data_IF_535609991363
#
_entry.id   IF_535609991363
#
_cell.length_a   1.000
_cell.length_b   1.000
_cell.length_c   1.000
_cell.angle_alpha   90.00
_cell.angle_beta   90.00
_cell.angle_gamma   90.00
#
_symmetry.space_group_name_H-M   'P 1'
#
loop_
_entity.id
_entity.type
_entity.pdbx_description
1 polymer ?
#
# COMPACT_ATOMS: atom_id res chain seq x y z
N UNK A 1 -0.34 2.97 -14.62
CA UNK A 1 0.02 2.55 -15.80
C UNK A 1 -1.54 2.91 -16.66
N UNK A 2 -1.52 3.05 -17.96
CA UNK A 2 -2.76 3.56 -18.94
C UNK A 2 -4.04 2.62 -18.84
N UNK A 3 -4.91 2.55 -18.90
CA UNK A 3 -6.32 1.14 -18.61
C UNK A 3 -5.69 0.82 -20.01
N UNK A 4 -6.36 -0.53 -20.00
CA UNK A 4 -6.58 -1.93 -20.92
C UNK A 4 -7.94 -1.61 -22.08
N UNK A 5 -7.42 -2.18 -23.45
CA UNK A 5 -9.14 -2.34 -23.67
C UNK A 5 -9.85 -3.45 -23.08
N UNK A 6 -9.31 -4.96 -22.37
CA UNK A 6 -9.27 -5.53 -21.63
C UNK A 6 -9.86 -5.08 -20.28
N UNK A 7 -9.10 -4.53 -19.47
CA UNK A 7 -9.31 -3.96 -18.32
C UNK A 7 -10.98 -3.13 -18.50
N UNK A 8 -10.80 -2.09 -19.24
CA UNK A 8 -12.19 -1.63 -19.00
C UNK A 8 -13.38 -2.24 -19.62
N UNK A 9 -13.50 -3.00 -20.22
CA UNK A 9 -14.19 -4.12 -20.56
C UNK A 9 -14.73 -5.24 -19.42
N UNK A 10 -13.92 -5.71 -18.57
CA UNK A 10 -14.12 -6.31 -17.49
C UNK A 10 -14.28 -5.93 -16.19
N UNK A 11 -14.48 -3.94 -16.24
CA UNK A 11 -14.23 -3.59 -15.00
C UNK A 11 -15.62 -3.35 -14.61
N UNK A 12 -16.42 -2.82 -13.10
CA UNK A 12 -17.43 -3.23 -13.13
C UNK A 12 -17.96 -1.67 -11.93
N UNK A 13 -17.87 -0.57 -12.65
CA UNK A 13 -18.15 0.20 -11.98
C UNK A 13 -19.66 0.61 -11.59
N UNK A 14 -20.77 -0.24 -11.91
CA UNK A 14 -22.04 -0.23 -11.34
C UNK A 14 -21.92 -0.70 -9.59
N UNK A 15 -20.93 -1.57 -9.76
CA UNK A 15 -20.84 -1.66 -7.69
C UNK A 15 -20.46 -0.57 -7.13
N UNK A 16 -20.00 0.31 -7.35
CA UNK A 16 -19.53 1.78 -6.80
C UNK A 16 -20.91 2.60 -6.31
N UNK A 17 -21.50 2.73 -7.19
CA UNK A 17 -23.02 3.11 -7.64
C UNK A 17 -24.15 2.51 -6.34
N UNK A 18 -23.59 1.02 -6.20
CA UNK A 18 -24.50 -0.34 -5.27
C UNK A 18 -24.03 0.29 -3.73
N UNK A 19 -22.96 0.56 -3.94
CA UNK A 19 -21.83 0.52 -2.51
C UNK A 19 -22.67 2.39 -1.74
N UNK A 20 -22.87 2.96 -3.00
CA UNK A 20 -23.04 4.28 -2.41
C UNK A 20 -24.33 4.26 -1.64
N UNK A 21 -24.96 3.56 -2.56
CA UNK A 21 -26.74 3.12 -1.63
C UNK A 21 -26.97 3.25 -0.51
N UNK A 22 -25.68 1.51 -0.10
CA UNK A 22 -25.66 1.13 1.04
C UNK A 22 -24.85 2.08 2.09
N UNK A 23 -24.17 3.17 1.20
CA UNK A 23 -23.41 4.19 1.84
C UNK A 23 -24.89 5.01 2.97
N UNK A 24 -25.78 5.81 1.61
CA UNK A 24 -26.79 6.37 1.61
C UNK A 24 -28.14 5.63 3.15
N UNK A 25 -28.22 4.47 2.97
CA UNK A 25 -28.91 3.56 3.92
C UNK A 25 -28.26 3.96 5.14
N UNK A 26 -26.72 3.53 5.03
CA UNK A 26 -26.67 3.57 6.82
C UNK A 26 -26.75 4.90 7.04
N UNK A 27 -26.02 5.91 6.57
CA UNK A 27 -26.05 7.65 6.87
C UNK A 27 -27.58 7.49 7.26
N UNK A 28 -28.85 7.68 6.61
CA UNK A 28 -30.32 7.49 7.02
C UNK A 28 -30.71 6.88 8.09
N UNK A 29 -29.58 5.87 8.88
CA UNK A 29 -30.17 4.84 10.13
C UNK A 29 -29.65 5.81 11.24
N UNK A 30 -28.17 6.49 11.01
CA UNK A 30 -27.26 7.14 12.12
C UNK A 30 -27.96 8.46 12.16
N UNK A 31 -29.03 9.05 11.19
CA UNK A 31 -29.57 10.22 11.66
C UNK A 31 -30.66 10.22 12.21
N UNK A 32 -31.38 9.27 12.34
CA UNK A 32 -32.63 8.86 12.51
C UNK A 32 -31.82 8.41 14.00
N UNK A 33 -31.05 7.92 14.42
CA UNK A 33 -30.56 7.77 16.02
C UNK A 33 -30.42 8.69 16.65
N UNK A 34 -29.47 9.93 16.05
CA UNK A 34 -29.29 11.11 16.46
C UNK A 34 -30.23 12.05 16.54
N UNK A 35 -31.37 11.67 16.15
CA UNK A 35 -32.76 12.70 16.10
C UNK A 35 -33.46 11.84 17.49
N UNK A 36 -33.42 10.95 17.75
CA UNK A 36 -34.14 9.73 18.73
C UNK A 36 -33.17 10.35 20.09
N UNK A 37 -31.86 10.48 20.28
CA UNK A 37 -31.06 10.87 21.55
C UNK A 37 -31.63 12.35 21.76
N UNK A 38 -31.37 13.42 20.98
CA UNK A 38 -32.00 14.55 21.13
C UNK A 38 -33.23 14.66 21.88
N UNK A 39 -33.92 14.12 20.96
CA UNK A 39 -36.01 14.09 21.77
C UNK A 39 -35.74 13.49 23.48
N UNK A 40 -34.65 11.86 23.31
CA UNK A 40 -34.76 11.87 24.60
C UNK A 40 -34.11 12.47 25.92
N UNK A 41 -33.01 12.96 25.18
CA UNK A 41 -32.38 14.42 25.91
C UNK A 41 -33.56 15.44 26.77
N UNK A 42 -33.83 15.70 25.65
CA UNK A 42 -34.99 17.21 25.82
C UNK A 42 -36.10 16.58 26.50
N UNK A 43 -36.38 15.25 26.82
CA UNK A 43 -37.41 14.70 27.80
C UNK A 43 -36.99 14.60 29.14
N UNK A 44 -36.03 14.02 29.53
CA UNK A 44 -35.11 13.84 30.69
C UNK A 44 -34.71 14.99 31.50
N UNK A 45 -34.62 16.40 30.88
CA UNK A 45 -34.15 17.88 31.45
C UNK A 45 -35.65 18.37 31.68
N UNK A 46 -36.56 17.90 31.22
CA UNK A 46 -37.56 18.50 31.88
C UNK A 46 -38.10 17.54 33.29
N UNK A 47 -37.86 16.30 33.29
CA UNK A 47 -38.39 15.70 34.66
C UNK A 47 -36.96 15.87 35.65
N UNK A 48 -35.96 15.93 35.81
CA UNK A 48 -34.30 15.37 36.28
C UNK A 48 -33.69 16.72 36.16
N UNK A 49 -33.43 16.99 37.12
CA UNK A 49 -32.20 18.25 37.08
C UNK A 49 -31.08 17.88 38.47
N UNK A 50 -30.15 18.77 37.96
CA UNK A 50 -28.92 18.59 39.30
C UNK A 50 -27.49 18.33 38.29
N UNK A 51 -26.40 18.37 38.76
CA UNK A 51 -24.99 17.49 38.73
C UNK A 51 -25.00 16.38 38.03
N UNK A 52 -25.51 15.40 38.23
CA UNK A 52 -25.64 14.41 37.90
C UNK A 52 -26.32 14.00 36.45
N UNK A 53 -27.45 15.24 36.08
CA UNK A 53 -27.97 15.47 35.12
C UNK A 53 -27.37 16.16 34.04
N UNK A 54 -26.45 16.79 34.41
CA UNK A 54 -25.42 17.92 33.50
C UNK A 54 -24.18 17.04 33.15
N UNK A 55 -23.75 16.03 34.16
CA UNK A 55 -22.79 14.91 33.67
C UNK A 55 -23.34 14.56 32.45
N UNK A 56 -24.40 14.05 32.62
CA UNK A 56 -25.47 12.98 31.92
C UNK A 56 -25.35 13.42 30.37
N UNK A 57 -25.95 14.72 30.02
CA UNK A 57 -26.53 15.23 29.31
C UNK A 57 -24.99 15.71 28.52
N UNK A 58 -24.16 15.82 29.09
CA UNK A 58 -22.38 16.18 28.36
C UNK A 58 -21.85 14.80 27.89
N UNK A 59 -22.49 13.68 28.28
CA UNK A 59 -22.05 12.16 27.59
C UNK A 59 -22.88 11.86 26.45
N UNK A 60 -23.78 12.56 26.45
CA UNK A 60 -24.65 12.23 25.98
C UNK A 60 -24.98 13.39 24.22
N UNK A 61 -24.35 14.66 25.03
CA UNK A 61 -24.68 15.13 23.45
C UNK A 61 -23.03 14.89 22.62
N UNK A 62 -21.45 14.47 23.45
CA UNK A 62 -20.36 13.81 22.86
C UNK A 62 -21.06 12.73 21.92
N UNK A 63 -21.67 11.80 22.24
CA UNK A 63 -22.19 10.44 21.79
C UNK A 63 -23.24 10.53 20.07
N UNK A 64 -23.74 12.52 20.37
CA UNK A 64 -24.49 12.58 19.28
C UNK A 64 -23.99 13.53 18.18
N UNK A 65 -22.38 13.84 18.58
CA UNK A 65 -21.41 14.94 17.69
C UNK A 65 -20.54 13.61 17.08
N UNK A 66 -20.59 12.36 17.79
CA UNK A 66 -19.72 10.73 17.08
C UNK A 66 -20.60 10.82 15.67
N UNK A 67 -21.71 10.37 16.41
CA UNK A 67 -22.71 10.06 15.33
C UNK A 67 -22.77 10.95 14.22
N UNK A 68 -22.88 12.04 14.61
CA UNK A 68 -23.19 13.15 13.32
C UNK A 68 -21.49 13.32 12.66
N UNK A 69 -21.06 13.29 13.00
CA UNK A 69 -19.51 12.73 12.34
C UNK A 69 -19.31 11.68 11.62
N UNK A 70 -20.11 10.69 12.10
CA UNK A 70 -19.75 8.92 11.16
C UNK A 70 -21.32 9.30 10.20
N UNK A 71 -22.51 9.71 10.35
CA UNK A 71 -23.45 10.58 9.33
C UNK A 71 -22.48 10.91 8.39
N UNK A 72 -22.24 11.97 8.65
CA UNK A 72 -21.27 13.12 7.77
C UNK A 72 -20.40 12.33 6.49
N UNK A 73 -19.52 11.48 7.16
CA UNK A 73 -18.62 10.27 6.46
C UNK A 73 -19.70 9.40 4.89
N UNK A 74 -20.63 9.06 6.11
CA UNK A 74 -21.30 7.88 5.11
C UNK A 74 -21.63 8.92 4.11
N UNK A 75 -22.32 10.17 4.46
CA UNK A 75 -23.05 11.13 3.10
C UNK A 75 -21.81 11.64 2.11
N UNK A 76 -20.77 12.06 2.52
CA UNK A 76 -19.35 11.82 2.10
C UNK A 76 -19.58 11.05 0.86
N UNK A 77 -18.95 9.54 1.69
CA UNK A 77 -19.06 8.55 1.09
C UNK A 77 -19.77 8.08 -0.27
N UNK A 78 -20.93 8.32 0.18
CA UNK A 78 -22.09 8.50 -1.06
C UNK A 78 -22.34 8.58 -2.02
N UNK A 79 -21.56 10.12 -1.82
CA UNK A 79 -21.85 11.39 -3.19
C UNK A 79 -20.42 10.94 -4.12
N UNK A 80 -19.32 10.49 -3.20
CA UNK A 80 -17.99 10.40 -4.06
C UNK A 80 -18.51 8.77 -5.09
N UNK A 81 -18.65 7.83 -4.47
CA UNK A 81 -19.11 7.14 -4.51
C UNK A 81 -19.85 6.99 -5.83
N UNK A 82 -21.82 7.36 -5.66
CA UNK A 82 -22.08 7.44 -6.97
C UNK A 82 -21.58 8.39 -8.06
N UNK A 83 -20.98 9.84 -7.85
CA UNK A 83 -20.66 10.41 -8.51
C UNK A 83 -19.65 10.10 -9.75
N UNK A 84 -18.46 9.27 -8.98
CA UNK A 84 -17.24 8.13 -9.98
C UNK A 84 -18.06 7.21 -10.57
N UNK A 85 -18.79 6.20 -9.76
CA UNK A 85 -19.33 5.72 -10.36
C UNK A 85 -19.85 5.01 -11.44
N UNK A 86 -20.83 6.66 -12.01
CA UNK A 86 -21.99 6.86 -12.89
C UNK A 86 -20.68 6.95 -13.61
N UNK A 87 -19.54 8.36 -13.46
CA UNK A 87 -18.81 8.65 -14.62
C UNK A 87 -17.87 7.57 -15.50
N UNK A 88 -17.32 6.44 -14.11
CA UNK A 88 -16.37 5.09 -14.54
C UNK A 88 -17.58 4.50 -16.00
N UNK A 89 -19.00 4.44 -15.35
CA UNK A 89 -19.83 3.45 -16.41
C UNK A 89 -20.09 4.35 -17.78
N UNK A 90 -19.91 5.72 -17.54
CA UNK A 90 -20.23 5.98 -19.19
C UNK A 90 -18.91 6.28 -19.73
N UNK A 91 -18.06 6.14 -19.33
CA UNK A 91 -16.53 6.49 -20.44
C UNK A 91 -16.64 4.68 -20.43
N UNK A 92 -16.73 3.51 -19.52
CA UNK A 92 -16.98 2.44 -19.88
C UNK A 92 -17.66 2.18 -21.22
N UNK A 93 -18.72 2.61 -21.18
CA UNK A 93 -20.11 2.21 -21.94
C UNK A 93 -19.65 3.18 -23.48
N UNK A 94 -18.96 3.83 -23.55
CA UNK A 94 -18.34 4.81 -24.63
C UNK A 94 -17.19 3.96 -24.95
N UNK A 95 -16.62 3.15 -24.50
CA UNK A 95 -14.98 2.41 -24.99
C UNK A 95 -15.53 1.19 -25.77
N UNK A 96 -16.40 0.36 -24.75
CA UNK A 96 -17.33 -0.81 -25.37
C UNK A 96 -17.91 -0.28 -26.92
N UNK A 97 -18.74 0.97 -26.71
CA UNK A 97 -19.83 1.17 -27.95
C UNK A 97 -18.18 1.24 -29.43
N UNK A 98 -17.48 1.81 -28.50
CA UNK A 98 -16.72 2.56 -30.01
C UNK A 98 -15.81 1.03 -30.85
N UNK A 99 -15.67 0.39 -29.80
CA UNK A 99 -15.01 -1.17 -30.00
C UNK A 99 -15.78 -1.96 -30.91
N UNK A 100 -17.02 -2.29 -30.25
CA UNK A 100 -17.87 -2.92 -31.02
C UNK A 100 -18.22 -2.26 -32.46
N UNK A 101 -18.28 -0.98 -32.40
CA UNK A 101 -18.44 -0.25 -33.90
C UNK A 101 -17.53 -0.79 -34.67
N UNK A 102 -16.24 -0.28 -34.10
CA UNK A 102 -14.65 -0.97 -35.22
C UNK A 102 -14.75 -1.87 -35.31
N UNK A 103 -14.83 -2.81 -34.63
CA UNK A 103 -15.35 -4.43 -35.02
C UNK A 103 -16.07 -4.58 -36.09
N UNK A 104 -17.39 -3.77 -36.11
CA UNK A 104 -18.71 -4.36 -37.00
C UNK A 104 -17.73 -4.02 -38.68
N UNK A 105 -17.55 -2.96 -38.29
CA UNK A 105 -16.74 -2.34 -39.79
C UNK A 105 -15.86 -2.58 -40.45
N UNK A 106 -15.10 -3.93 -39.58
CA UNK A 106 -14.00 -4.58 -39.93
C UNK A 106 -12.52 -4.46 -39.33
N UNK A 107 -12.34 -3.16 -38.43
CA UNK A 107 -11.39 -3.02 -37.77
C UNK A 107 -11.40 -4.46 -36.93
N UNK A 108 -9.97 -4.41 -36.30
CA UNK A 108 -9.27 -4.69 -35.02
C UNK A 108 -8.36 -4.38 -34.17
N UNK A 109 -8.56 -3.96 -32.80
CA UNK A 109 -8.15 -3.60 -31.99
C UNK A 109 -7.83 -3.78 -30.79
N UNK A 110 -6.43 -4.15 -30.23
CA UNK A 110 -5.30 -4.55 -30.02
C UNK A 110 -5.39 -3.85 -28.32
N UNK A 111 -4.72 -4.55 -26.99
CA UNK A 111 -5.46 -4.26 -25.80
C UNK A 111 -5.00 -2.74 -25.34
N UNK A 112 -4.14 -1.97 -26.31
CA UNK A 112 -3.27 -1.26 -25.92
C UNK A 112 -3.94 0.11 -26.83
N UNK A 113 -5.39 -0.11 -27.20
CA UNK A 113 -6.18 0.72 -28.05
C UNK A 113 -5.71 1.08 -29.46
N UNK A 114 -4.75 0.64 -29.71
CA UNK A 114 -4.22 0.24 -31.35
C UNK A 114 -5.03 -0.48 -32.35
N UNK A 115 -6.06 0.63 -33.02
CA UNK A 115 -6.68 0.03 -34.17
C UNK A 115 -6.23 -0.49 -35.35
N UNK A 116 -6.19 -1.22 -36.01
CA UNK A 116 -6.00 -2.12 -37.34
C UNK A 116 -6.69 -2.65 -38.15
N UNK A 117 -6.42 -3.02 -39.64
CA UNK A 117 -7.26 -3.68 -40.57
C UNK A 117 -7.25 -5.32 -39.73
N UNK A 118 -8.78 -5.56 -39.81
CA UNK A 118 -8.80 -7.29 -39.25
C UNK A 118 -8.64 -8.11 -40.35
N UNK A 119 -7.81 -9.07 -39.98
CA UNK A 119 -7.39 -10.12 -41.43
C UNK A 119 -8.54 -10.68 -41.72
N UNK A 120 -8.99 -10.72 -43.38
CA UNK A 120 -10.16 -11.67 -43.93
C UNK A 120 -11.49 -10.50 -44.50
N UNK A 121 -11.07 -9.06 -43.60
CA UNK A 121 -12.38 -8.20 -43.48
C UNK A 121 -12.67 -7.26 -45.39
N UNK A 122 -13.63 -6.84 -45.22
CA UNK A 122 -14.39 -6.14 -46.55
C UNK A 122 -13.00 -4.94 -46.29
N UNK A 123 -12.13 -4.29 -45.08
CA UNK A 123 -11.29 -3.11 -45.50
C UNK A 123 -9.62 -3.71 -46.07
N UNK A 124 -9.79 -5.14 -45.58
CA UNK A 124 -8.84 -5.52 -46.03
C UNK A 124 -8.65 -5.56 -47.70
N UNK A 125 -9.76 -6.30 -48.01
CA UNK A 125 -9.92 -6.49 -49.88
C UNK A 125 -10.28 -5.02 -50.48
N UNK A 126 -10.28 -4.26 -49.93
CA UNK A 126 -10.68 -2.23 -50.29
C UNK A 126 -9.38 -1.95 -50.33
N UNK A 127 -8.36 -2.43 -49.39
CA UNK A 127 -6.87 -1.89 -48.87
C UNK A 127 -6.44 -2.54 -50.66
N UNK A 128 -6.25 -4.14 -50.76
CA UNK A 128 -5.68 -4.13 -51.74
C UNK A 128 -6.05 -4.56 -53.51
N UNK A 129 -6.80 -3.50 -53.35
CA UNK A 129 -7.54 -2.78 -55.21
C UNK A 129 -7.06 -1.33 -55.46
N UNK A 130 -6.43 -1.03 -54.39
CA UNK A 130 -5.33 0.39 -54.59
C UNK A 130 -4.44 0.86 -53.88
N UNK A 131 -2.97 1.17 -53.81
CA UNK A 131 -2.56 1.91 -52.43
C UNK A 131 -2.72 3.16 -52.03
N UNK A 132 -3.68 3.91 -52.82
CA UNK A 132 -4.24 5.02 -52.44
C UNK A 132 -5.25 4.19 -50.71
N UNK A 133 -6.22 3.83 -51.52
CA UNK A 133 -7.25 3.56 -50.58
C UNK A 133 -6.24 2.43 -49.00
N UNK A 134 -5.13 1.96 -49.23
CA UNK A 134 -4.71 1.71 -48.28
C UNK A 134 -4.07 2.70 -47.46
N UNK A 135 -3.29 3.89 -47.44
CA UNK A 135 -2.82 4.81 -47.23
C UNK A 135 -4.20 5.50 -46.52
N UNK A 136 -5.59 5.47 -47.09
CA UNK A 136 -6.42 6.17 -46.40
C UNK A 136 -7.31 5.22 -44.78
N UNK A 137 -6.89 3.92 -45.22
CA UNK A 137 -7.14 3.29 -44.06
C UNK A 137 -6.79 3.16 -42.95
N UNK A 138 -5.27 3.67 -43.20
CA UNK A 138 -3.90 3.73 -42.46
C UNK A 138 -4.41 5.05 -41.33
N UNK A 139 -4.68 6.05 -42.18
CA UNK A 139 -4.91 7.14 -41.77
C UNK A 139 -6.46 7.26 -40.47
N UNK A 140 -7.20 6.51 -41.41
CA UNK A 140 -8.46 5.92 -40.44
C UNK A 140 -8.48 5.27 -39.07
N UNK A 141 -7.58 4.32 -39.35
CA UNK A 141 -6.99 3.25 -38.39
C UNK A 141 -5.92 3.99 -37.03
N UNK A 142 -5.15 5.09 -37.59
CA UNK A 142 -4.47 6.29 -36.82
C UNK A 142 -5.50 7.18 -35.52
N UNK A 143 -6.78 7.72 -36.67
CA UNK A 143 -7.40 8.70 -35.99
C UNK A 143 -8.41 7.52 -34.88
N UNK A 144 -8.73 5.85 -35.26
CA UNK A 144 -9.16 5.92 -34.39
C UNK A 144 -8.95 5.07 -33.58
N UNK A 145 -7.31 4.71 -33.41
CA UNK A 145 -6.14 4.40 -32.12
C UNK A 145 -6.25 5.56 -31.32
N UNK A 146 -6.14 6.58 -31.71
CA UNK A 146 -6.01 7.96 -31.12
C UNK A 146 -7.19 8.51 -29.93
N UNK A 147 -8.32 7.96 -30.75
CA UNK A 147 -9.83 8.49 -30.26
C UNK A 147 -10.20 7.45 -28.57
N UNK A 148 -9.50 5.70 -29.20
CA UNK A 148 -9.50 4.43 -28.51
C UNK A 148 -8.34 4.92 -27.51
N UNK A 149 -7.24 5.62 -27.47
CA UNK A 149 -6.48 5.57 -26.54
C UNK A 149 -6.78 7.04 -25.59
N UNK A 150 -7.20 7.81 -26.26
CA UNK A 150 -8.04 9.25 -25.27
C UNK A 150 -8.81 8.53 -24.36
N UNK A 151 -10.08 7.59 -24.92
CA UNK A 151 -10.98 7.15 -24.11
C UNK A 151 -10.39 6.35 -22.72
N UNK A 152 -9.36 5.30 -23.18
CA UNK A 152 -8.36 4.55 -22.06
C UNK A 152 -7.75 5.22 -20.82
N UNK A 153 -7.18 6.38 -21.32
CA UNK A 153 -6.53 7.48 -20.85
C UNK A 153 -7.57 7.94 -19.62
N UNK A 154 -8.40 8.42 -20.15
CA UNK A 154 -9.78 9.23 -19.60
C UNK A 154 -10.30 8.02 -18.52
N UNK A 155 -10.55 7.10 -18.87
CA UNK A 155 -11.37 6.08 -17.58
C UNK A 155 -10.02 5.99 -16.55
N UNK A 156 -9.03 5.85 -16.94
CA UNK A 156 -7.63 5.78 -16.07
C UNK A 156 -7.52 6.61 -15.08
N UNK A 157 -7.68 8.03 -15.77
CA UNK A 157 -7.61 8.96 -14.68
C UNK A 157 -8.87 9.34 -13.88
N UNK A 158 -10.02 9.23 -14.04
CA UNK A 158 -11.38 9.47 -13.67
C UNK A 158 -11.05 8.09 -12.56
N UNK A 159 -10.83 6.92 -12.31
CA UNK A 159 -10.11 5.62 -11.57
C UNK A 159 -9.45 6.27 -10.71
N UNK A 160 -8.25 6.77 -10.85
CA UNK A 160 -7.33 7.49 -9.99
C UNK A 160 -8.26 8.74 -8.90
N UNK A 161 -8.63 9.38 -9.92
CA UNK A 161 -9.28 10.78 -9.10
C UNK A 161 -10.24 10.04 -8.30
N UNK A 162 -11.21 9.40 -8.78
CA UNK A 162 -12.65 8.82 -7.46
C UNK A 162 -11.36 7.71 -6.40
N UNK A 163 -10.61 7.14 -6.54
CA UNK A 163 -9.83 6.26 -5.57
C UNK A 163 -9.02 7.53 -4.63
N UNK A 164 -8.75 8.78 -5.06
CA UNK A 164 -8.28 9.51 -4.21
C UNK A 164 -9.36 10.07 -3.08
N UNK A 165 -10.63 10.55 -4.19
CA UNK A 165 -12.06 11.50 -3.48
C UNK A 165 -12.20 10.27 -2.55
N UNK A 166 -12.37 8.83 -2.26
CA UNK A 166 -13.01 7.73 -1.61
C UNK A 166 -11.90 8.13 -0.73
N UNK A 167 -10.60 8.27 -0.54
CA UNK A 167 -9.84 8.11 0.40
C UNK A 167 -9.76 9.54 1.44
N UNK A 168 -10.05 10.41 0.68
CA UNK A 168 -10.40 12.10 1.42
C UNK A 168 -11.81 11.64 2.08
N UNK A 169 -12.83 10.99 1.85
CA UNK A 169 -13.89 10.79 2.09
C UNK A 169 -13.99 9.98 3.45
N UNK A 170 -12.81 8.82 3.71
CA UNK A 170 -12.89 8.26 4.68
C UNK A 170 -12.07 8.88 6.15
N UNK A 171 -11.41 9.52 5.80
CA UNK A 171 -10.10 10.60 6.57
C UNK A 171 -10.80 11.02 7.76
N UNK A 172 -12.51 11.55 7.38
CA UNK A 172 -12.58 12.67 8.41
C UNK A 172 -13.76 11.94 9.73
N UNK A 173 -13.63 10.60 9.85
CA UNK A 173 -14.12 10.09 10.95
C UNK A 173 -13.11 10.05 12.22
N UNK A 174 -12.07 10.07 11.77
CA UNK A 174 -10.91 10.61 12.88
C UNK A 174 -10.90 11.79 14.02
N UNK A 175 -11.19 11.45 14.96
CA UNK A 175 -10.74 12.66 15.98
C UNK A 175 -12.10 12.27 17.23
N UNK A 176 -11.64 12.62 18.32
CA UNK A 176 -11.83 11.72 19.87
C UNK A 176 -12.88 12.31 20.15
N UNK A 177 -13.88 12.33 20.83
CA UNK A 177 -14.65 12.62 22.05
C UNK A 177 -13.67 12.30 23.27
N UNK A 178 -13.44 13.39 23.88
CA UNK A 178 -12.45 12.87 25.47
C UNK A 178 -13.66 13.73 26.72
N UNK A 179 -13.88 13.20 27.59
CA UNK A 179 -14.31 13.11 28.98
C UNK A 179 -13.80 12.99 30.02
N UNK A 180 -12.73 14.14 30.42
CA UNK A 180 -12.49 14.02 31.80
C UNK A 180 -11.25 15.37 32.18
N UNK A 181 -12.16 16.27 32.48
CA UNK A 181 -11.41 18.17 32.82
C UNK A 181 -10.30 17.74 34.45
N UNK A 182 -10.34 19.20 34.83
CA UNK A 182 -9.76 19.78 34.41
C UNK A 182 -8.48 20.38 34.47
N UNK A 183 -7.71 20.98 33.58
CA UNK A 183 -6.36 21.31 33.78
C UNK A 183 -6.32 22.18 32.23
N UNK A 184 -5.98 23.36 32.58
CA UNK A 184 -5.36 25.11 31.96
C UNK A 184 -4.59 24.44 31.11
N UNK A 185 -4.39 24.67 29.46
CA UNK A 185 -3.81 25.38 28.85
C UNK A 185 -3.39 25.38 27.17
N UNK A 186 -4.25 26.34 26.78
CA UNK A 186 -3.77 26.86 25.18
C UNK A 186 -3.89 25.51 24.49
N UNK A 187 -5.35 25.34 23.51
CA UNK A 187 -5.01 25.42 22.07
C UNK A 187 -4.44 24.59 21.00
N UNK A 188 -4.81 23.18 21.01
CA UNK A 188 -5.02 22.56 19.74
C UNK A 188 -5.75 21.03 20.05
N UNK A 189 -6.83 20.31 19.04
CA UNK A 189 -6.99 19.23 19.47
C UNK A 189 -5.16 18.46 19.53
N UNK A 190 -5.24 17.40 20.90
CA UNK A 190 -3.98 17.28 20.45
C UNK A 190 -3.95 15.46 20.39
N UNK A 191 -2.85 15.41 19.19
CA UNK A 191 -2.49 14.39 18.30
C UNK A 191 -2.55 13.08 19.61
N UNK A 192 -2.96 12.02 19.02
CA UNK A 192 -2.65 11.01 19.70
C UNK A 192 -0.88 10.83 20.58
N UNK A 193 -0.62 10.66 21.76
CA UNK A 193 0.61 10.69 22.45
C UNK A 193 1.08 9.27 22.45
N UNK A 194 2.00 9.09 21.64
CA UNK A 194 2.62 7.77 21.72
C UNK A 194 3.40 7.36 22.69
N UNK A 195 3.22 6.37 23.18
CA UNK A 195 4.18 6.16 24.37
C UNK A 195 5.29 5.07 24.20
N UNK A 196 5.80 4.25 24.94
CA UNK A 196 6.47 2.84 25.05
C UNK A 196 5.64 1.63 25.55
N UNK A 197 4.26 1.86 25.95
CA UNK A 197 2.78 1.11 25.58
C UNK A 197 2.17 0.38 24.11
N UNK A 198 2.78 1.80 23.13
CA UNK A 198 2.02 1.29 22.37
C UNK A 198 3.47 0.74 21.40
N UNK A 199 4.74 0.25 21.66
CA UNK A 199 5.48 0.01 20.35
C UNK A 199 5.63 -1.26 20.47
N UNK A 200 5.09 -2.25 21.11
CA UNK A 200 5.10 -3.88 21.25
C UNK A 200 3.53 -4.51 21.76
N UNK A 201 2.92 -4.24 21.47
CA UNK A 201 1.72 -5.39 21.86
C UNK A 201 1.74 -6.45 21.84
N UNK A 202 2.39 -7.07 20.95
CA UNK A 202 3.33 -8.67 20.88
C UNK A 202 4.67 -8.50 20.64
N UNK A 203 5.46 -9.89 20.55
CA UNK A 203 7.11 -9.25 19.86
C UNK A 203 6.74 -8.77 18.72
N UNK A 204 8.23 -8.29 18.35
CA UNK A 204 8.32 -7.24 17.04
C UNK A 204 7.92 -8.89 15.57
N UNK A 205 6.69 -9.16 14.69
CA UNK A 205 6.91 -10.01 13.63
C UNK A 205 7.10 -9.07 12.23
N UNK A 206 7.43 -10.06 11.34
CA UNK A 206 7.17 -9.17 9.80
C UNK A 206 5.69 -8.85 9.75
N UNK A 207 4.42 -9.36 9.89
CA UNK A 207 3.53 -8.87 10.07
C UNK A 207 2.65 -7.80 10.58
N UNK A 208 4.18 -6.93 11.49
CA UNK A 208 3.56 -5.59 12.06
C UNK A 208 3.92 -4.82 11.10
N UNK A 209 4.56 -4.88 10.13
CA UNK A 209 5.17 -4.18 8.92
C UNK A 209 4.42 -3.88 8.08
N UNK A 210 3.84 -2.93 7.49
CA UNK A 210 2.94 -2.75 6.40
C UNK A 210 3.26 -1.64 5.36
N UNK A 211 3.89 -1.66 4.00
CA UNK A 211 4.47 -0.64 3.09
C UNK A 211 2.82 -0.76 2.52
N UNK A 212 3.19 1.18 2.47
CA UNK A 212 1.65 1.55 1.36
C UNK A 212 2.48 2.31 0.66
N UNK A 213 2.57 3.81 1.18
CA UNK A 213 2.88 4.74 -0.35
C UNK A 213 4.73 5.10 -0.28
N UNK A 214 5.20 4.95 0.51
CA UNK A 214 6.57 5.37 0.23
C UNK A 214 7.87 3.82 0.38
N UNK A 215 8.07 3.95 -1.00
CA UNK A 215 9.06 3.81 -2.13
C UNK A 215 10.33 2.43 -1.47
N UNK A 216 10.01 2.65 0.09
CA UNK A 216 10.89 2.00 0.88
C UNK A 216 10.76 0.32 1.09
N UNK A 217 10.67 -0.36 0.07
CA UNK A 217 10.15 -1.64 0.38
C UNK A 217 11.55 -2.76 1.10
N UNK A 218 12.94 -1.83 0.75
CA UNK A 218 14.28 -2.51 1.04
C UNK A 218 14.31 -2.33 2.40
N UNK A 219 14.02 -1.75 3.26
CA UNK A 219 14.07 -1.62 4.77
C UNK A 219 12.86 -1.86 5.01
N UNK A 220 11.62 -2.05 4.56
CA UNK A 220 10.70 -2.93 5.03
C UNK A 220 10.85 -4.03 5.25
N UNK A 221 11.30 -4.80 4.48
CA UNK A 221 11.02 -5.69 4.00
C UNK A 221 12.40 -6.77 4.67
N UNK A 222 13.37 -5.84 5.64
CA UNK A 222 14.57 -5.71 5.93
C UNK A 222 13.92 -5.88 7.74
N UNK A 223 12.86 -5.18 7.85
CA UNK A 223 12.68 -4.74 9.45
C UNK A 223 11.96 -6.26 9.62
N UNK A 224 10.98 -6.33 9.02
CA UNK A 224 10.22 -7.52 9.13
C UNK A 224 10.94 -8.99 9.48
N UNK A 225 12.47 -9.37 8.44
CA UNK A 225 12.65 -10.31 8.30
C UNK A 225 13.41 -10.43 9.55
N UNK A 226 14.07 -9.01 10.43
CA UNK A 226 14.79 -8.93 11.57
C UNK A 226 13.79 -9.32 12.39
N UNK A 227 12.98 -8.96 12.35
CA UNK A 227 11.42 -9.54 13.31
C UNK A 227 11.38 -10.98 13.35
N UNK A 228 11.15 -11.46 12.24
CA UNK A 228 11.25 -12.72 12.45
C UNK A 228 12.07 -13.09 12.64
N UNK A 229 13.14 -12.91 12.45
CA UNK A 229 14.47 -13.72 12.57
C UNK A 229 14.92 -13.66 14.32
N UNK A 230 14.72 -12.39 14.95
CA UNK A 230 15.06 -12.19 16.23
C UNK A 230 14.66 -10.92 16.56
N UNK A 231 13.27 -10.90 17.15
CA UNK A 231 12.60 -9.66 17.92
C UNK A 231 13.10 -8.84 18.67
N UNK A 232 14.07 -9.06 19.34
CA UNK A 232 15.09 -8.82 20.35
C UNK A 232 15.83 -7.20 19.57
N UNK A 233 16.28 -7.72 18.65
CA UNK A 233 17.64 -6.50 17.76
C UNK A 233 16.41 -5.46 17.65
N UNK A 234 15.28 -5.38 17.17
CA UNK A 234 14.29 -4.55 17.23
C UNK A 234 13.96 -3.73 18.47
N UNK A 235 13.44 -4.72 19.56
CA UNK A 235 13.31 -3.77 20.78
C UNK A 235 14.79 -2.66 20.99
N UNK A 236 16.15 -3.39 21.41
CA UNK A 236 17.50 -3.34 21.51
C UNK A 236 17.34 -1.81 21.00
N UNK A 237 17.19 -1.61 19.63
CA UNK A 237 17.00 -0.44 18.88
C UNK A 237 16.13 0.57 19.60
N UNK A 238 14.95 0.48 19.86
CA UNK A 238 14.35 1.55 20.54
C UNK A 238 14.01 1.78 22.02
N UNK A 239 14.71 3.11 22.54
CA UNK A 239 14.18 3.37 23.80
C UNK A 239 13.13 4.46 23.81
N UNK A 240 12.04 4.46 24.27
CA UNK A 240 11.20 5.70 25.08
C UNK A 240 11.69 6.37 26.11
N UNK A 241 11.95 7.86 26.54
CA UNK A 241 11.91 8.62 27.02
C UNK A 241 11.12 9.14 27.49
N UNK A 242 10.65 8.81 29.13
CA UNK A 242 9.82 9.83 29.91
C UNK A 242 9.69 11.31 30.15
N UNK A 243 11.01 11.42 30.21
CA UNK A 243 11.51 13.03 30.23
C UNK A 243 11.08 14.17 28.98
N UNK A 244 11.39 13.27 28.15
CA UNK A 244 11.39 14.11 26.98
C UNK A 244 9.76 13.60 25.89
N UNK A 245 9.28 12.59 26.07
CA UNK A 245 8.45 12.12 25.36
C UNK A 245 8.68 11.31 23.95
N UNK A 246 10.00 11.35 23.86
CA UNK A 246 10.17 10.92 22.70
C UNK A 246 11.10 9.79 22.37
N UNK A 247 11.10 9.17 21.57
CA UNK A 247 12.08 7.60 21.18
C UNK A 247 13.51 8.00 20.55
N UNK A 248 14.63 7.70 21.40
CA UNK A 248 15.70 6.90 21.03
C UNK A 248 15.76 6.32 20.30
N UNK A 249 16.33 6.07 18.67
CA UNK A 249 16.65 4.69 18.23
C UNK A 249 18.42 4.68 17.84
N UNK A 250 18.10 3.80 18.28
CA UNK A 250 19.87 3.56 17.64
C UNK A 250 20.24 2.92 16.51
N UNK A 251 21.23 3.29 15.28
CA UNK A 251 21.26 2.97 14.07
C UNK A 251 22.76 3.11 13.58
N UNK A 252 22.89 2.21 12.45
CA UNK A 252 24.49 2.51 11.85
C UNK A 252 24.16 2.80 10.84
N UNK A 253 25.43 4.11 10.84
CA UNK A 253 25.38 4.66 9.47
C UNK A 253 26.59 4.25 8.29
N UNK A 254 27.11 3.43 8.85
CA UNK A 254 28.29 2.60 8.32
C UNK A 254 29.39 2.61 8.75
N UNK A 255 29.83 3.68 9.51
CA UNK A 255 30.74 3.78 10.37
C UNK A 255 30.69 3.62 12.36
N UNK A 256 29.52 4.13 12.69
CA UNK A 256 29.61 3.95 14.05
C UNK A 256 28.31 4.19 14.47
N UNK A 257 27.61 3.73 15.90
CA UNK A 257 26.10 3.70 15.86
C UNK A 257 25.65 5.11 16.20
N UNK A 258 24.32 5.54 15.91
CA UNK A 258 23.90 6.97 15.87
C UNK A 258 22.69 6.69 16.99
N UNK A 259 22.34 7.78 17.33
CA UNK A 259 21.36 7.82 18.29
C UNK A 259 20.38 8.59 17.51
N UNK A 260 19.22 8.44 17.32
CA UNK A 260 18.19 9.55 16.27
C UNK A 260 17.23 9.66 17.32
N UNK A 261 16.77 10.61 17.52
CA UNK A 261 15.75 11.20 18.45
C UNK A 261 14.58 11.24 17.37
N UNK A 262 13.45 10.43 17.45
CA UNK A 262 12.38 10.60 16.87
C UNK A 262 11.13 10.79 17.53
N UNK A 263 10.65 12.04 17.62
CA UNK A 263 9.43 12.73 18.04
C UNK A 263 8.39 12.28 17.89
N UNK A 264 7.39 12.88 18.76
CA UNK A 264 5.72 12.64 18.16
C UNK A 264 5.39 12.94 16.87
N UNK A 265 5.87 14.27 16.23
CA UNK A 265 5.26 14.89 15.11
C UNK A 265 6.39 14.15 14.25
N UNK A 266 7.33 13.52 14.43
CA UNK A 266 8.25 12.77 13.25
C UNK A 266 7.33 11.22 13.22
N UNK A 267 6.65 10.61 14.14
CA UNK A 267 5.62 9.81 13.60
C UNK A 267 4.48 10.17 13.34
N UNK A 268 4.13 11.18 13.69
CA UNK A 268 2.56 11.44 13.01
C UNK A 268 2.79 11.91 11.65
N UNK A 269 3.41 12.39 11.50
CA UNK A 269 4.13 12.84 9.88
C UNK A 269 4.27 11.24 9.47
N UNK A 270 4.60 10.43 9.55
CA UNK A 270 4.83 8.85 9.26
C UNK A 270 4.06 8.75 8.61
N UNK A 271 3.07 8.43 9.81
CA UNK A 271 1.67 7.76 9.87
C UNK A 271 1.01 8.49 9.07
N UNK A 272 1.17 9.74 8.85
CA UNK A 272 0.49 10.78 7.96
C UNK A 272 0.17 10.46 6.32
N UNK A 273 1.46 10.30 6.23
CA UNK A 273 2.35 9.79 4.93
C UNK A 273 2.36 8.73 4.34
N UNK A 274 1.63 7.80 5.28
CA UNK A 274 0.95 5.97 4.90
C UNK A 274 2.74 5.58 4.77
N UNK A 275 3.31 5.55 5.84
CA UNK A 275 4.68 4.51 6.66
C UNK A 275 4.45 2.65 6.52
N UNK A 276 5.41 2.39 7.32
CA UNK A 276 5.74 0.85 7.28
C UNK A 276 4.91 0.76 8.57
N UNK A 277 3.56 1.32 9.49
CA UNK A 277 2.69 0.69 10.49
C UNK A 277 1.75 0.77 10.06
N UNK A 278 0.48 -0.26 10.18
CA UNK A 278 -0.97 -0.34 9.64
C UNK A 278 -1.76 0.17 10.64
N UNK A 279 -0.83 1.47 12.06
CA UNK A 279 -1.50 2.46 12.58
C UNK A 279 -2.10 3.83 11.58
N UNK A 280 -1.38 3.51 10.19
CA UNK A 280 -2.04 4.42 9.38
C UNK A 280 -3.32 3.69 8.40
N UNK A 281 -3.27 2.81 8.30
CA UNK A 281 -4.17 2.22 7.89
C UNK A 281 -5.83 2.02 9.01
N UNK A 282 -5.11 2.60 9.98
CA UNK A 282 -6.71 2.80 10.98
C UNK A 282 -6.94 1.45 11.80
N UNK A 283 -5.75 0.99 11.92
CA UNK A 283 -5.87 -0.23 13.47
C UNK A 283 -5.03 0.49 13.89
N UNK A 284 -6.39 0.81 15.46
CA UNK A 284 -5.57 1.27 16.51
C UNK A 284 -4.90 0.95 17.69
N UNK A 285 -4.58 -0.57 17.35
CA UNK A 285 -3.78 -1.06 18.24
C UNK A 285 -3.13 -1.71 17.27
N UNK A 286 -2.42 -1.38 16.27
CA UNK A 286 -0.96 -1.91 15.77
C UNK A 286 0.02 -1.92 16.27
N UNK A 287 1.06 -2.55 16.15
CA UNK A 287 2.71 -2.21 16.70
C UNK A 287 2.59 -0.82 15.61
N UNK A 288 3.65 0.40 17.18
CA UNK A 288 4.59 1.19 16.75
C UNK A 288 5.52 1.37 16.17
N UNK A 289 6.57 0.10 16.76
CA UNK A 289 7.70 -0.10 16.44
C UNK A 289 8.10 0.62 14.72
N UNK A 290 7.54 -0.19 13.67
CA UNK A 290 7.71 -0.21 12.44
C UNK A 290 7.72 1.68 11.85
N UNK A 291 6.97 2.52 12.25
CA UNK A 291 7.03 3.50 12.01
C UNK A 291 7.95 4.55 12.67
N UNK A 292 8.14 4.05 14.13
CA UNK A 292 9.81 4.48 14.63
C UNK A 292 10.56 4.28 13.95
N UNK A 293 11.19 3.37 13.79
CA UNK A 293 12.08 2.85 12.89
C UNK A 293 12.55 3.34 11.88
N UNK A 294 11.31 3.06 10.65
CA UNK A 294 11.20 4.23 9.27
C UNK A 294 11.30 5.88 9.92
N UNK A 295 10.68 5.93 10.11
CA UNK A 295 11.19 7.27 10.48
C UNK A 295 12.62 7.83 10.94
N UNK A 296 13.18 6.84 12.41
CA UNK A 296 14.89 7.40 12.82
C UNK A 296 15.74 6.76 11.27
N UNK A 297 15.57 5.71 10.43
CA UNK A 297 15.83 5.55 9.19
C UNK A 297 15.85 6.77 7.83
N UNK A 298 14.78 7.13 8.13
CA UNK A 298 14.82 8.66 7.05
C UNK A 298 15.31 9.80 7.68
N UNK A 299 15.77 9.67 8.62
CA UNK A 299 16.33 11.02 9.48
C UNK A 299 17.84 10.71 9.32
N UNK A 300 18.43 9.49 9.70
CA UNK A 300 19.81 8.42 9.18
C UNK A 300 19.74 9.59 7.81
N UNK A 301 19.20 8.93 7.07
CA UNK A 301 19.21 8.90 5.43
C UNK A 301 19.28 10.68 4.69
N UNK A 302 18.36 11.15 5.63
CA UNK A 302 18.76 12.48 5.05
C UNK A 302 18.73 13.56 6.62
N UNK A 303 19.98 13.73 6.88
CA UNK A 303 20.24 14.64 7.87
C UNK A 303 19.71 15.90 7.98
N UNK A 304 19.18 16.45 8.71
CA UNK A 304 18.72 18.25 8.82
C UNK A 304 17.64 18.80 7.79
N UNK A 305 16.86 17.36 6.96
CA UNK A 305 15.70 17.44 6.69
C UNK A 305 14.74 17.06 7.55
N UNK A 306 13.43 18.40 7.12
CA UNK A 306 12.02 17.79 7.81
C UNK A 306 11.91 16.49 7.26
N UNK A 307 10.60 15.76 8.09
CA UNK A 307 10.27 14.65 8.31
C UNK A 307 9.72 14.13 7.03
N UNK A 308 9.21 15.08 6.14
CA UNK A 308 8.57 14.46 4.99
C UNK A 308 9.39 14.47 3.53
N UNK A 309 10.40 15.45 4.08
CA UNK A 309 11.38 15.54 2.47
C UNK A 309 12.64 14.35 2.86
N UNK A 310 12.26 13.54 4.60
CA UNK A 310 13.36 12.17 4.40
C UNK A 310 13.14 11.41 4.10
N UNK A 311 11.14 11.13 4.39
CA UNK A 311 10.47 9.92 4.07
C UNK A 311 10.94 9.69 2.39
N UNK A 312 10.05 10.86 1.45
CA UNK A 312 10.85 11.07 0.71
C UNK A 312 11.99 10.93 -0.11
N UNK A 313 12.87 11.30 0.54
CA UNK A 313 14.48 10.61 0.26
C UNK A 313 14.35 8.96 0.29
N UNK A 314 13.88 7.83 1.19
CA UNK A 314 14.01 6.77 1.37
C UNK A 314 13.19 6.41 0.31
N UNK A 315 12.23 6.72 0.11
CA UNK A 315 11.16 6.41 -0.71
C UNK A 315 11.33 6.67 -2.55
N UNK A 316 12.25 6.60 -2.88
CA UNK A 316 13.74 6.92 -4.13
C UNK A 316 13.94 5.12 -4.13
N UNK A 317 13.89 4.24 -3.46
CA UNK A 317 13.80 2.97 -3.66
C UNK A 317 16.28 3.01 -2.89
N UNK A 318 16.05 1.50 -2.79
CA UNK A 318 17.50 1.11 -2.07
C UNK A 318 17.88 -0.46 -1.79
N UNK A 319 18.64 -0.96 -1.12
CA UNK A 319 18.90 -1.79 -0.84
C UNK A 319 18.85 -2.44 -0.15
N UNK A 320 18.16 -3.70 0.48
CA UNK A 320 18.37 -4.13 1.82
C UNK A 320 19.04 -4.68 2.87
N UNK A 321 20.65 -5.07 1.82
CA UNK A 321 21.82 -5.29 2.71
C UNK A 321 22.39 -4.02 3.31
N UNK A 322 21.76 -2.55 2.91
CA UNK A 322 22.41 -1.55 3.41
C UNK A 322 21.29 -0.93 4.56
N UNK A 323 19.89 -1.14 4.21
CA UNK A 323 19.17 -1.32 5.35
C UNK A 323 19.43 -2.34 6.63
N UNK A 324 19.99 -3.83 6.25
CA UNK A 324 20.45 -4.55 7.44
C UNK A 324 21.60 -3.97 8.25
N UNK A 325 22.59 -3.57 7.23
CA UNK A 325 23.65 -2.81 7.92
C UNK A 325 23.54 -1.73 8.74
N UNK A 326 22.42 -0.96 8.55
CA UNK A 326 21.86 0.03 9.26
C UNK A 326 21.02 -0.34 10.72
N UNK A 327 20.34 -1.45 10.82
CA UNK A 327 19.89 -2.26 11.97
C UNK A 327 20.20 -2.88 13.03
N UNK A 328 21.53 -3.35 11.89
CA UNK A 328 22.23 -4.64 12.82
C UNK A 328 23.60 -4.32 12.77
N UNK A 329 24.09 -3.60 11.82
CA UNK A 329 25.84 -2.97 12.17
C UNK A 329 26.13 -4.47 11.36
N UNK A 330 25.53 -5.10 10.19
CA UNK A 330 26.42 -5.90 9.29
C UNK A 330 25.17 -6.04 8.64
N UNK A 331 26.07 -6.29 6.96
CA UNK A 331 25.45 -5.75 5.49
C UNK A 331 25.12 -7.40 5.32
N UNK A 332 25.56 -8.32 5.89
CA UNK A 332 24.89 -9.92 5.51
C UNK A 332 26.00 -9.64 4.08
N UNK A 333 25.49 -11.34 3.51
CA UNK A 333 25.84 -11.76 2.21
C UNK A 333 24.82 -11.77 1.56
N UNK A 334 25.35 -11.21 0.20
CA UNK A 334 24.06 -11.18 -0.35
C UNK A 334 24.28 -12.42 -2.05
N UNK A 335 23.54 -13.07 -2.20
CA UNK A 335 23.62 -14.41 -3.23
C UNK A 335 23.24 -13.66 -4.06
N UNK A 336 23.64 -13.52 -5.57
CA UNK A 336 23.27 -13.18 -7.22
C UNK A 336 23.15 -14.39 -7.62
N UNK A 337 21.33 -15.06 -7.54
CA UNK A 337 21.15 -15.88 -8.41
C UNK A 337 21.97 -16.43 -10.20
N UNK A 338 21.92 -15.28 -10.63
CA UNK A 338 22.32 -15.21 -12.00
C UNK A 338 24.04 -16.49 -11.39
N UNK A 339 24.84 -15.66 -10.78
CA UNK A 339 26.22 -16.05 -10.23
C UNK A 339 26.11 -17.97 -10.19
N UNK A 340 25.04 -18.05 -9.23
CA UNK A 340 24.78 -19.53 -8.87
C UNK A 340 24.32 -20.67 -9.96
N UNK A 341 24.56 -19.87 -11.41
CA UNK A 341 23.58 -21.12 -12.66
C UNK A 341 25.68 -21.40 -12.93
N UNK A 342 26.52 -20.11 -12.51
CA UNK A 342 27.95 -20.47 -13.07
C UNK A 342 28.37 -21.54 -12.00
N UNK A 343 28.24 -21.28 -10.66
CA UNK A 343 28.85 -21.76 -9.52
C UNK A 343 28.12 -22.97 -9.43
N UNK A 344 26.91 -23.54 -9.67
CA UNK A 344 26.43 -24.88 -8.47
C UNK A 344 26.12 -24.00 -7.62
N UNK A 345 25.77 -23.46 -6.98
CA UNK A 345 25.68 -23.40 -5.84
C UNK A 345 24.31 -23.24 -5.14
N UNK A 346 24.43 -24.33 -4.08
CA UNK A 346 22.90 -24.82 -3.40
C UNK A 346 21.93 -23.50 -2.87
N UNK A 347 21.46 -22.34 -3.37
CA UNK A 347 21.00 -21.58 -2.62
C UNK A 347 19.65 -21.79 -1.67
N UNK A 348 18.86 -22.74 -2.31
CA UNK A 348 17.91 -23.35 -1.60
C UNK A 348 18.86 -24.01 -0.24
N UNK A 349 19.74 -24.55 0.08
CA UNK A 349 20.53 -24.64 1.60
C UNK A 349 20.91 -23.88 1.96
N UNK A 350 21.54 -22.91 1.41
CA UNK A 350 21.95 -21.83 2.18
C UNK A 350 20.81 -20.71 2.92
N UNK A 351 19.49 -20.55 1.85
CA UNK A 351 18.52 -19.80 2.70
C UNK A 351 17.71 -20.99 3.68
N UNK A 352 17.73 -22.43 3.49
CA UNK A 352 17.42 -23.33 4.55
C UNK A 352 18.28 -22.99 6.28
N UNK A 353 19.89 -23.36 5.73
CA UNK A 353 20.44 -22.89 7.25
C UNK A 353 19.93 -21.77 7.78
N UNK A 354 20.37 -20.46 6.93
CA UNK A 354 19.89 -19.20 7.57
C UNK A 354 18.67 -19.37 8.31
N UNK A 355 17.56 -19.65 7.60
CA UNK A 355 16.80 -19.74 8.13
C UNK A 355 16.34 -20.42 9.61
N UNK A 356 17.17 -21.82 9.44
CA UNK A 356 17.24 -22.32 10.62
C UNK A 356 18.07 -22.00 11.86
N UNK A 357 18.83 -20.78 11.32
CA UNK A 357 20.05 -20.33 12.45
C UNK A 357 19.59 -18.84 12.79
N UNK A 358 18.13 -18.58 12.68
CA UNK A 358 17.84 -17.54 12.84
C UNK A 358 18.22 -15.86 12.55
N UNK A 359 18.96 -16.21 11.01
CA UNK A 359 19.07 -14.90 10.29
C UNK A 359 18.18 -14.50 9.88
N UNK A 360 17.90 -13.50 9.36
CA UNK A 360 17.40 -12.33 8.07
C UNK A 360 17.25 -12.82 7.14
N UNK A 361 16.43 -13.03 6.24
CA UNK A 361 16.49 -13.58 5.21
C UNK A 361 15.66 -12.67 3.72
N UNK A 362 15.92 -11.54 3.25
CA UNK A 362 15.03 -10.82 2.06
C UNK A 362 15.60 -11.28 0.52
N UNK A 363 14.48 -10.80 -0.06
CA UNK A 363 14.65 -11.46 -1.61
C UNK A 363 14.38 -10.14 -2.40
N UNK A 364 15.31 -9.55 -2.74
CA UNK A 364 15.08 -8.54 -4.33
C UNK A 364 14.75 -8.98 -5.53
N UNK A 365 13.96 -8.88 -6.26
CA UNK A 365 12.98 -8.94 -7.53
C UNK A 365 13.71 -8.19 -8.48
N UNK A 366 14.19 -8.67 -9.70
CA UNK A 366 14.61 -7.36 -10.58
C UNK A 366 13.29 -7.16 -11.69
N UNK A 367 13.75 -6.30 -12.51
CA UNK A 367 12.77 -6.00 -13.14
C UNK A 367 11.86 -7.43 -14.58
N UNK A 368 12.14 -8.20 -14.82
CA UNK A 368 11.42 -8.93 -15.08
C UNK A 368 10.78 -10.67 -13.61
N UNK A 369 10.55 -9.67 -13.01
CA UNK A 369 10.07 -10.62 -11.21
C UNK A 369 9.09 -11.87 -11.75
N UNK A 370 8.72 -12.26 -13.06
CA UNK A 370 7.61 -13.19 -13.15
C UNK A 370 6.44 -13.16 -12.63
N UNK A 371 6.30 -13.78 -11.73
CA UNK A 371 4.96 -13.76 -10.86
C UNK A 371 5.16 -12.55 -9.49
N UNK A 372 6.15 -12.29 -9.78
CA UNK A 372 6.07 -11.52 -8.29
C UNK A 372 6.14 -9.68 -8.64
N UNK A 373 6.01 -8.76 -7.78
CA UNK A 373 6.12 -7.43 -8.15
C UNK A 373 7.90 -7.38 -8.72
N UNK A 374 7.70 -6.59 -9.42
CA UNK A 374 8.80 -5.94 -10.15
C UNK A 374 10.09 -4.69 -9.36
N UNK A 375 11.17 -5.17 -9.33
CA UNK A 375 12.21 -4.29 -8.33
C UNK A 375 11.81 -3.54 -7.04
N UNK A 376 11.13 -4.98 -6.31
CA UNK A 376 10.50 -5.41 -5.11
C UNK A 376 11.43 -6.08 -4.10
N UNK A 377 11.51 -5.78 -2.64
CA UNK A 377 11.89 -6.90 -1.88
C UNK A 377 10.74 -7.62 -0.91
N UNK A 378 11.13 -8.46 -0.87
CA UNK A 378 10.23 -9.67 0.19
C UNK A 378 10.65 -10.19 1.29
N UNK A 379 10.19 -10.47 2.06
CA UNK A 379 10.73 -11.32 3.40
C UNK A 379 10.55 -12.96 3.23
N UNK A 380 11.99 -13.25 3.31
CA UNK A 380 11.65 -14.89 3.10
C UNK A 380 11.04 -15.47 4.74
N UNK A 381 10.03 -16.49 4.42
CA UNK A 381 9.12 -16.83 5.55
C UNK A 381 9.57 -17.87 6.16
N UNK A 382 10.17 -18.87 4.80
CA UNK A 382 10.16 -20.52 4.91
C UNK A 382 10.44 -20.90 3.57
N UNK A 383 11.52 -21.81 3.86
CA UNK A 383 11.60 -22.55 2.43
C UNK A 383 11.49 -24.00 2.73
N UNK A 384 11.18 -25.14 2.41
CA UNK A 384 10.50 -26.37 1.95
C UNK A 384 11.24 -27.43 1.02
N UNK A 385 11.47 -28.06 1.09
CA UNK A 385 12.29 -29.04 0.11
C UNK A 385 13.45 -28.83 -0.72
N UNK A 386 13.72 -29.32 -1.04
CA UNK A 386 15.45 -28.99 -1.62
C UNK A 386 15.61 -28.86 -3.46
N UNK A 387 16.27 -29.05 -4.21
CA UNK A 387 17.06 -29.05 -5.52
C UNK A 387 15.89 -28.84 -5.93
N UNK A 388 15.25 -29.05 -7.05
CA UNK A 388 14.51 -29.01 -8.12
C UNK A 388 13.07 -29.24 -7.39
N UNK A 389 12.52 -29.60 -6.09
CA UNK A 389 11.61 -29.67 -5.48
C UNK A 389 11.15 -28.54 -4.01
N UNK A 390 12.92 -27.73 -4.30
CA UNK A 390 12.37 -26.76 -3.01
C UNK A 390 11.62 -25.52 -3.69
N UNK A 391 10.38 -25.14 -2.70
CA UNK A 391 9.36 -24.07 -2.95
C UNK A 391 9.89 -23.46 -1.40
N UNK A 392 9.88 -21.65 -1.46
CA UNK A 392 9.94 -20.93 -0.81
C UNK A 392 8.57 -20.09 -0.47
N UNK A 393 8.70 -19.70 0.36
CA UNK A 393 7.68 -19.06 1.27
C UNK A 393 7.83 -17.46 1.15
N UNK A 394 7.25 -16.23 0.88
CA UNK A 394 7.53 -14.71 0.19
C UNK A 394 6.37 -13.73 0.98
N UNK A 395 7.07 -13.44 2.06
CA UNK A 395 5.53 -12.42 2.51
C UNK A 395 6.23 -10.86 1.62
N UNK A 396 5.10 -10.14 0.85
CA UNK A 396 5.27 -9.25 0.55
C UNK A 396 5.01 -7.96 1.59
N UNK A 397 5.79 -7.09 1.68
CA UNK A 397 5.70 -6.63 2.56
C UNK A 397 4.88 -5.26 2.46
N UNK A 398 4.32 -5.21 1.23
CA UNK A 398 2.70 -4.73 1.16
C UNK A 398 1.06 -5.04 1.44
N UNK A 399 1.57 -6.06 2.40
CA UNK A 399 0.56 -7.31 2.96
C UNK A 399 -0.55 -7.63 1.35
N UNK A 400 -0.14 -7.53 0.46
CA UNK A 400 -0.81 -8.03 -0.91
C UNK A 400 0.04 -8.44 -1.45
N UNK A 401 -0.40 -9.33 -2.47
CA UNK A 401 0.49 -9.68 -4.03
C UNK A 401 -0.41 -9.49 -4.83
N UNK A 402 -0.08 -8.99 -6.05
CA UNK A 402 -0.82 -9.20 -7.46
C UNK A 402 -1.61 -10.08 -7.66
N UNK A 403 -2.90 -9.67 -8.07
CA UNK A 403 -4.55 -10.46 -8.53
C UNK A 403 -5.11 -10.87 -7.12
N UNK A 404 -4.83 -9.69 -6.42
CA UNK A 404 -5.47 -10.00 -5.28
C UNK A 404 -4.99 -11.24 -3.87
N UNK A 405 -4.17 -11.72 -4.09
CA UNK A 405 -3.19 -12.69 -3.14
C UNK A 405 -3.28 -11.85 -1.34
N UNK A 406 -3.86 -12.76 -0.86
CA UNK A 406 -2.97 -12.03 0.58
C UNK A 406 -1.09 -12.00 0.53
N UNK A 407 -0.91 -11.54 1.72
CA UNK A 407 0.83 -11.31 1.84
C UNK A 407 1.58 -12.40 1.34
N UNK A 408 1.62 -13.72 1.91
CA UNK A 408 2.09 -14.77 1.59
C UNK A 408 1.99 -15.29 0.47
N UNK A 409 3.19 -15.96 -0.51
CA UNK A 409 3.31 -16.38 -1.89
C UNK A 409 4.43 -17.17 -1.63
N UNK A 410 4.10 -18.74 -1.73
CA UNK A 410 4.79 -20.00 -2.35
C UNK A 410 5.12 -20.35 -3.63
N UNK A 411 6.61 -20.12 -4.70
CA UNK A 411 6.61 -20.10 -5.37
C UNK A 411 7.95 -21.23 -5.43
N UNK A 412 8.22 -22.10 -6.08
CA UNK A 412 8.88 -23.29 -6.49
C UNK A 412 10.49 -22.52 -7.13
N UNK A 413 11.80 -22.55 -6.19
CA UNK A 413 12.58 -22.19 -5.97
C UNK A 413 13.05 -21.92 -7.62
N UNK A 414 12.96 -23.18 -8.81
CA UNK A 414 13.18 -23.17 -9.88
C UNK A 414 12.86 -21.82 -10.84
N UNK A 415 11.73 -21.22 -10.18
CA UNK A 415 10.90 -20.25 -10.79
C UNK A 415 11.85 -18.82 -10.50
N UNK A 416 11.89 -18.71 -9.17
CA UNK A 416 12.88 -17.88 -8.79
C UNK A 416 14.30 -17.60 -9.21
N UNK A 417 14.75 -18.91 -9.56
CA UNK A 417 16.53 -18.42 -9.66
C UNK A 417 16.43 -18.64 -11.27
N UNK A 418 15.02 -18.66 -12.07
CA UNK A 418 15.46 -18.30 -13.25
C UNK A 418 16.06 -19.39 -14.54
N UNK A 419 16.74 -19.16 -15.68
CA UNK A 419 17.06 -19.67 -16.67
C UNK A 419 18.14 -18.85 -17.10
N UNK A 420 19.63 -19.54 -17.23
CA UNK A 420 20.43 -19.28 -18.77
C UNK A 420 21.35 -18.32 -17.88
N UNK A 421 22.47 -17.89 -18.42
CA UNK A 421 23.36 -16.82 -18.19
C UNK A 421 23.17 -15.53 -17.99
N UNK A 422 23.59 -14.88 -17.19
CA UNK A 422 23.43 -13.61 -16.81
C UNK A 422 22.71 -12.72 -17.78
N UNK A 423 23.98 -12.92 -18.84
CA UNK A 423 23.48 -11.80 -20.29
C UNK A 423 22.18 -12.73 -20.98
N UNK A 424 21.88 -13.30 -21.39
CA UNK A 424 20.93 -14.04 -21.65
C UNK A 424 19.71 -14.97 -21.26
N UNK A 425 19.43 -14.80 -19.90
CA UNK A 425 18.68 -15.79 -18.73
C UNK A 425 17.58 -14.65 -18.76
N UNK A 426 16.68 -15.48 -18.34
CA UNK A 426 15.42 -14.85 -17.32
C UNK A 426 16.35 -15.31 -15.72
N UNK A 427 16.16 -14.28 -15.04
CA UNK A 427 16.74 -13.68 -13.80
C UNK A 427 15.41 -13.22 -12.93
N UNK A 428 14.26 -13.61 -12.40
CA UNK A 428 13.72 -13.13 -11.63
C UNK A 428 13.87 -12.50 -10.11
N UNK A 429 14.74 -13.14 -9.86
CA UNK A 429 15.50 -12.09 -8.32
C UNK A 429 17.08 -11.81 -8.43
N UNK A 430 17.23 -10.34 -8.25
CA UNK A 430 18.05 -9.67 -8.46
C UNK A 430 19.66 -10.10 -7.14
N UNK A 431 18.77 -10.33 -5.97
CA UNK A 431 19.92 -10.87 -5.05
C UNK A 431 18.79 -11.40 -3.61
N UNK A 432 19.63 -12.18 -3.26
CA UNK A 432 18.55 -12.95 -1.81
C UNK A 432 19.89 -12.36 -0.56
N UNK A 433 19.86 -11.56 0.38
CA UNK A 433 20.43 -10.56 1.82
C UNK A 433 20.36 -11.41 2.38
N UNK A 434 21.18 -12.97 3.21
CA UNK A 434 21.76 -13.19 4.63
C UNK A 434 21.91 -12.72 5.54
N UNK A 435 21.54 -11.98 6.28
CA UNK A 435 21.90 -11.49 7.61
C UNK A 435 22.78 -12.34 8.34
N UNK A 436 24.02 -11.87 9.19
CA UNK A 436 24.73 -12.51 10.13
C UNK A 436 24.56 -11.71 11.20
N UNK A 437 24.16 -12.34 12.41
CA UNK A 437 23.26 -11.98 13.40
C UNK A 437 24.43 -12.50 14.71
#
# INVERSE_FOLDING_TARGET
MTATVSTVQNSRPERLTEAAEHAAQSAARVDRQVVALRTSLSQLGAGWRGDAYGAASAATERRIAEHEKMAGTLHRMESVLAGGGSQLTTTRTNVVTLLEQLKSQGWQVADDGTVSIRPGSTLEQFAKLNPANAIRLQALAADASVRMKTMLAEFDTQDRVLAKAIQAASSDVSGPSDVGGPGDDDGDPAKRKWTDEDLFPHDPTAADVQQDQIGDCYLDSTLGAVANANPQKIKDRIKYDDGTGNFDVTLWDGHEWKHITVTQDDINTNIDKHGASRLDNGDPDAPLWPAVMESAYAKLKAPGANMNDALDTIGKGGQTKDALEAVTGNRGDTLVPADAWRTGEHIDSRIAEALANHQPVTLSTSSDAGPLVHNHAYIVESISGTGNNATVTLRNPWESNPNGGGPLITIPMSVLMGSGTPRWGDHPVDGINIGNM
#
